data_IF_258591132319
#
_entry.id   IF_258591132319
#
_cell.length_a   1.000
_cell.length_b   1.000
_cell.length_c   1.000
_cell.angle_alpha   90.00
_cell.angle_beta   90.00
_cell.angle_gamma   90.00
#
_symmetry.space_group_name_H-M   'P 1'
#
loop_
_entity.id
_entity.type
_entity.pdbx_description
1 polymer ?
#
# COMPACT_ATOMS: atom_id res chain seq x y z
N UNK A 1 10.36 -16.89 -4.94
CA UNK A 1 9.45 -15.79 -4.36
C UNK A 1 9.08 -15.38 -5.89
N UNK A 2 8.14 -14.50 -5.83
CA UNK A 2 7.38 -13.78 -7.16
C UNK A 2 8.27 -12.34 -6.99
N UNK A 3 8.59 -11.70 -8.37
CA UNK A 3 9.38 -10.96 -8.16
C UNK A 3 8.73 -9.55 -7.30
N UNK A 4 7.20 -9.31 -7.62
CA UNK A 4 6.59 -8.39 -6.61
C UNK A 4 6.73 -8.24 -4.99
N UNK A 5 7.26 -9.33 -4.61
CA UNK A 5 7.60 -9.30 -2.81
C UNK A 5 8.68 -8.67 -2.75
N UNK A 6 10.03 -8.50 -3.27
CA UNK A 6 11.14 -8.12 -3.38
C UNK A 6 10.99 -6.67 -3.35
N UNK A 7 10.23 -6.28 -4.40
CA UNK A 7 9.83 -4.83 -5.26
C UNK A 7 9.28 -4.54 -3.79
N UNK A 8 8.21 -5.08 -3.08
CA UNK A 8 7.74 -4.19 -1.93
C UNK A 8 8.18 -4.28 -0.84
N UNK A 9 9.26 -5.24 -0.72
CA UNK A 9 10.53 -5.29 0.82
C UNK A 9 11.05 -4.20 0.03
N UNK A 10 11.48 -3.81 -1.08
CA UNK A 10 12.58 -3.00 -1.23
C UNK A 10 11.87 -1.59 -1.24
N UNK A 11 10.76 -1.27 -0.99
CA UNK A 11 9.98 -0.04 -1.51
C UNK A 11 10.14 0.32 0.60
N UNK A 12 9.85 -0.93 0.89
CA UNK A 12 9.74 -0.68 2.20
C UNK A 12 11.07 -0.65 3.60
N UNK A 13 11.96 -1.18 2.69
CA UNK A 13 13.41 -0.80 3.41
C UNK A 13 13.84 0.90 2.79
N UNK A 14 13.55 1.36 1.54
CA UNK A 14 13.74 2.57 1.50
C UNK A 14 12.99 3.02 2.08
N UNK A 15 11.55 3.24 2.11
CA UNK A 15 10.89 3.93 3.38
C UNK A 15 11.28 3.71 4.08
N UNK A 16 12.00 3.28 5.22
CA UNK A 16 12.47 3.08 6.96
C UNK A 16 13.63 3.89 6.95
N UNK A 17 14.45 3.72 5.57
CA UNK A 17 16.04 4.65 4.84
C UNK A 17 15.42 6.23 5.20
N UNK A 18 14.55 6.75 4.49
CA UNK A 18 13.59 7.87 4.10
C UNK A 18 13.22 8.32 5.34
N UNK A 19 12.62 7.74 6.34
CA UNK A 19 11.87 8.03 7.46
C UNK A 19 13.50 8.16 8.68
N UNK A 20 14.47 7.70 8.39
CA UNK A 20 15.42 8.13 9.64
C UNK A 20 15.93 9.56 9.22
N UNK A 21 16.45 9.21 7.49
CA UNK A 21 16.37 10.85 7.29
C UNK A 21 15.83 11.75 7.95
N UNK A 22 14.49 11.69 7.46
CA UNK A 22 13.42 12.69 7.66
C UNK A 22 13.58 13.18 9.66
N UNK A 23 13.93 11.98 10.14
CA UNK A 23 14.10 12.34 11.57
C UNK A 23 15.32 13.21 12.16
N UNK A 24 16.48 12.59 11.55
CA UNK A 24 17.33 13.11 11.25
C UNK A 24 17.58 14.92 11.02
N UNK A 25 17.05 15.45 9.87
CA UNK A 25 16.86 17.04 9.80
C UNK A 25 15.64 17.73 10.15
N UNK A 26 14.57 17.14 11.22
CA UNK A 26 13.70 17.78 11.85
C UNK A 26 14.96 18.07 13.14
N UNK A 27 15.64 17.58 13.37
CA UNK A 27 16.40 17.34 15.08
C UNK A 27 17.64 18.47 14.16
N UNK A 28 17.64 19.21 13.22
CA UNK A 28 19.05 19.64 12.62
C UNK A 28 18.46 21.37 13.14
N UNK A 29 19.71 22.05 14.00
CA UNK A 29 19.59 23.37 14.85
C UNK A 29 19.97 23.86 13.54
N UNK A 30 18.79 25.01 13.35
CA UNK A 30 18.80 25.68 12.29
C UNK A 30 19.25 27.49 12.56
N UNK A 31 20.23 27.98 11.74
CA UNK A 31 20.73 29.13 12.30
C UNK A 31 20.06 30.20 11.45
N UNK A 32 19.54 30.88 10.47
CA UNK A 32 18.21 31.51 9.82
C UNK A 32 16.97 31.31 9.56
N UNK A 33 16.06 32.01 9.35
CA UNK A 33 14.86 32.16 8.50
C UNK A 33 14.98 31.02 7.35
N UNK A 34 15.82 31.48 6.32
CA UNK A 34 15.76 30.92 5.11
C UNK A 34 15.84 29.69 5.03
N UNK A 35 16.94 29.11 6.00
CA UNK A 35 17.59 27.65 6.22
C UNK A 35 16.04 26.99 6.88
N UNK A 36 15.41 27.81 7.95
CA UNK A 36 14.04 26.56 8.31
C UNK A 36 13.21 26.69 7.49
N UNK A 37 13.22 27.39 6.39
CA UNK A 37 11.87 27.30 5.51
C UNK A 37 12.76 26.02 4.53
N UNK A 38 13.88 26.01 3.93
CA UNK A 38 14.26 25.33 2.74
C UNK A 38 14.85 23.61 4.16
N UNK A 39 14.96 23.71 5.15
CA UNK A 39 14.93 22.67 5.97
C UNK A 39 12.92 21.94 6.35
N UNK A 40 12.32 22.76 6.22
CA UNK A 40 11.12 22.10 6.82
C UNK A 40 10.76 22.08 5.63
N UNK A 41 10.87 22.42 4.62
CA UNK A 41 10.17 21.88 3.29
C UNK A 41 11.11 20.44 3.00
N UNK A 42 12.55 20.53 3.32
CA UNK A 42 12.82 19.24 2.72
C UNK A 42 12.49 18.01 3.97
N UNK A 43 12.20 18.06 5.04
CA UNK A 43 11.97 17.45 5.96
C UNK A 43 10.27 16.87 5.37
N UNK A 44 9.27 17.52 4.84
CA UNK A 44 8.04 17.31 4.29
C UNK A 44 8.29 16.47 3.12
N UNK A 45 9.11 16.69 2.51
CA UNK A 45 8.86 15.76 1.30
C UNK A 45 10.02 14.56 1.63
N UNK A 46 10.79 14.67 2.40
CA UNK A 46 11.49 13.10 2.61
C UNK A 46 10.62 12.61 3.76
N UNK A 47 9.48 13.06 4.64
CA UNK A 47 8.28 12.35 5.27
C UNK A 47 7.39 12.11 4.15
N UNK A 48 6.82 12.48 3.68
CA UNK A 48 5.91 12.27 2.11
C UNK A 48 6.55 10.70 1.69
N UNK A 49 7.67 10.92 1.40
CA UNK A 49 8.16 10.31 0.52
C UNK A 49 8.80 8.62 1.25
N UNK A 50 8.66 9.03 2.59
CA UNK A 50 8.91 7.90 2.98
C UNK A 50 7.78 7.19 3.11
N UNK A 51 6.41 8.15 3.86
CA UNK A 51 5.49 7.38 3.80
C UNK A 51 4.52 6.87 2.45
N UNK A 52 5.07 7.31 1.78
CA UNK A 52 4.53 6.56 0.80
C UNK A 52 4.76 5.23 0.21
N UNK A 53 6.61 5.42 -0.01
CA UNK A 53 7.01 3.83 0.37
C UNK A 53 6.98 2.76 1.05
N UNK A 54 6.71 3.23 2.47
CA UNK A 54 6.51 2.51 3.32
C UNK A 54 4.74 2.02 3.32
N UNK A 55 3.94 2.63 2.96
CA UNK A 55 2.37 2.36 2.54
C UNK A 55 2.42 1.61 1.19
N UNK A 56 2.95 1.40 -0.02
CA UNK A 56 2.99 1.09 -0.85
C UNK A 56 4.11 -0.45 -0.76
N UNK A 57 5.21 -0.37 0.25
CA UNK A 57 5.68 -1.46 0.46
C UNK A 57 5.39 -2.47 1.24
N UNK A 58 4.34 -1.98 2.28
CA UNK A 58 3.76 -2.52 3.00
C UNK A 58 2.13 -3.11 2.24
N UNK A 59 1.70 -2.51 1.72
CA UNK A 59 0.48 -3.01 0.77
C UNK A 59 0.90 -3.87 -0.46
N UNK A 60 2.39 -4.11 -0.88
CA UNK A 60 2.50 -5.08 -1.59
C UNK A 60 2.80 -6.53 -1.38
N UNK A 61 3.40 -5.75 0.38
CA UNK A 61 4.03 -7.31 1.11
C UNK A 61 2.34 -7.89 1.43
N UNK A 62 1.57 -7.24 2.04
CA UNK A 62 0.36 -7.84 2.53
C UNK A 62 -0.65 -8.39 1.31
N UNK A 63 -0.88 -8.36 0.45
CA UNK A 63 -1.40 -8.16 -1.10
C UNK A 63 -0.99 -9.77 -1.28
N UNK A 64 0.44 -9.81 -1.54
CA UNK A 64 1.17 -11.16 -1.70
C UNK A 64 0.29 -11.98 -0.85
N UNK A 65 0.71 -11.70 0.63
CA UNK A 65 0.46 -12.82 1.54
C UNK A 65 -0.85 -13.75 1.28
N UNK A 66 -1.97 -12.49 1.16
CA UNK A 66 -3.05 -12.68 0.40
C UNK A 66 -3.59 -13.61 -0.67
N UNK A 67 -2.87 -13.04 -2.10
CA UNK A 67 -2.90 -13.84 -3.26
C UNK A 67 -2.49 -15.32 -2.89
N UNK A 68 -2.47 -15.70 -2.04
CA UNK A 68 -1.93 -17.43 -1.46
C UNK A 68 -3.43 -17.50 -1.31
N UNK A 69 -4.59 -17.24 -1.60
CA UNK A 69 -6.19 -17.17 -1.39
C UNK A 69 -6.47 -17.70 -2.55
N UNK A 70 -8.14 -17.98 -2.41
CA UNK A 70 -8.82 -17.79 -4.07
C UNK A 70 -8.87 -16.64 -4.07
N UNK A 71 -8.99 -16.46 -5.40
CA UNK A 71 -9.24 -14.79 -6.05
C UNK A 71 -10.28 -13.76 -5.80
N UNK A 72 -11.32 -14.49 -5.04
CA UNK A 72 -12.41 -13.67 -4.89
C UNK A 72 -12.76 -13.43 -3.46
N UNK A 73 -12.27 -14.60 -2.94
CA UNK A 73 -11.67 -14.18 -0.77
C UNK A 73 -10.43 -13.42 -0.96
N UNK A 74 -9.58 -13.34 -2.02
CA UNK A 74 -8.65 -12.55 -1.88
C UNK A 74 -8.75 -11.08 -1.94
N UNK A 75 -9.49 -10.70 -2.80
CA UNK A 75 -10.18 -9.71 -3.21
C UNK A 75 -10.71 -8.66 -2.30
N UNK A 76 -11.71 -9.21 -1.39
CA UNK A 76 -12.57 -9.22 -0.49
C UNK A 76 -11.69 -8.83 0.63
N UNK A 77 -10.97 -9.80 0.93
CA UNK A 77 -9.84 -10.13 2.16
C UNK A 77 -9.24 -8.73 2.01
N UNK A 78 -8.48 -8.07 0.96
CA UNK A 78 -7.98 -7.31 0.47
C UNK A 78 -8.57 -5.35 0.46
N UNK A 79 -9.86 -5.60 0.42
CA UNK A 79 -10.90 -4.31 0.47
C UNK A 79 -11.11 -4.40 2.31
N UNK A 80 -11.49 -5.18 2.88
CA UNK A 80 -11.17 -5.64 4.02
C UNK A 80 -10.13 -4.63 5.25
N UNK A 81 -8.96 -5.34 4.57
CA UNK A 81 -7.61 -4.50 5.01
C UNK A 81 -7.37 -2.84 4.41
N UNK A 82 -8.35 -2.56 2.91
CA UNK A 82 -7.58 -1.51 2.78
C UNK A 82 -8.49 -0.51 3.82
N UNK A 83 -9.67 -0.74 3.97
CA UNK A 83 -10.59 0.34 5.18
C UNK A 83 -9.91 0.25 6.15
N UNK A 84 -9.52 -1.21 6.93
CA UNK A 84 -8.85 -0.75 8.55
C UNK A 84 -8.18 -0.17 8.62
N UNK A 85 -6.90 0.03 7.31
CA UNK A 85 -5.94 0.45 7.44
C UNK A 85 -5.95 1.76 7.58
N UNK A 86 -7.10 2.40 6.20
CA UNK A 86 -7.13 3.83 6.49
C UNK A 86 -8.06 4.10 7.99
N UNK A 87 -8.80 3.60 8.71
CA UNK A 87 -8.94 3.83 9.74
C UNK A 87 -8.38 3.95 10.86
N UNK A 88 -7.10 3.15 10.64
CA UNK A 88 -6.33 2.98 11.41
C UNK A 88 -5.33 4.19 11.01
N UNK A 89 -5.19 4.07 10.52
CA UNK A 89 -4.42 5.63 10.33
C UNK A 89 -4.60 6.91 10.36
N UNK A 90 -6.35 7.37 10.08
CA UNK A 90 -6.67 8.01 10.54
C UNK A 90 -6.34 8.25 12.25
N UNK A 91 -7.04 6.95 12.85
CA UNK A 91 -6.78 7.36 14.61
C UNK A 91 -5.63 7.67 14.75
N UNK A 92 -4.36 7.05 14.48
CA UNK A 92 -2.87 6.52 14.74
C UNK A 92 -2.79 7.88 14.63
N UNK A 93 -2.43 8.66 13.53
CA UNK A 93 -2.32 10.51 13.44
C UNK A 93 -3.35 11.37 13.98
N UNK A 94 -4.31 11.20 14.51
CA UNK A 94 -5.03 11.64 15.66
C UNK A 94 -4.53 11.74 16.85
N UNK A 95 -3.74 10.39 17.63
CA UNK A 95 -3.39 10.34 18.56
C UNK A 95 -2.16 10.65 18.33
N UNK A 96 -1.23 11.02 17.39
CA UNK A 96 0.18 11.54 17.44
C UNK A 96 0.15 12.51 16.92
N UNK A 97 -1.23 14.14 16.73
CA UNK A 97 -0.55 14.82 16.52
C UNK A 97 -0.36 16.01 17.98
N UNK A 98 -0.48 15.08 19.08
CA UNK A 98 -0.04 16.07 20.10
C UNK A 98 1.03 15.90 20.41
N UNK A 99 2.03 14.48 19.93
CA UNK A 99 2.97 14.33 20.16
C UNK A 99 4.30 15.05 19.63
N UNK A 100 3.53 14.85 17.80
CA UNK A 100 4.70 15.30 17.09
C UNK A 100 3.70 14.92 15.27
N UNK A 101 3.54 16.16 15.14
CA UNK A 101 3.32 16.60 13.64
C UNK A 101 3.58 15.97 12.63
N UNK A 102 4.58 16.12 12.72
CA UNK A 102 5.64 14.96 11.31
C UNK A 102 5.54 13.77 11.41
N UNK A 103 5.28 13.05 12.64
CA UNK A 103 5.29 11.71 12.84
C UNK A 103 4.15 11.01 12.70
N UNK A 104 2.75 12.35 12.81
CA UNK A 104 1.57 11.85 12.88
C UNK A 104 1.14 12.25 11.25
N UNK A 105 1.24 13.11 10.55
CA UNK A 105 1.51 13.24 9.24
C UNK A 105 2.11 12.40 8.43
N UNK A 106 3.52 11.84 9.13
CA UNK A 106 4.00 10.08 8.30
C UNK A 106 3.27 9.26 8.23
N UNK A 107 2.46 8.80 9.46
CA UNK A 107 1.26 8.05 9.89
C UNK A 107 0.43 7.79 8.93
N UNK A 108 -0.42 9.02 8.89
CA UNK A 108 -1.18 9.45 8.06
C UNK A 108 -1.26 8.73 6.83
N UNK A 109 0.06 9.78 6.13
CA UNK A 109 -0.05 8.74 4.71
C UNK A 109 0.29 8.01 4.28
N UNK A 110 1.49 6.90 5.29
CA UNK A 110 1.77 5.44 5.11
C UNK A 110 0.50 5.16 4.79
N UNK A 111 -0.42 4.96 6.26
CA UNK A 111 -1.80 4.18 6.18
C UNK A 111 -2.77 4.58 5.32
N UNK A 112 -2.75 5.95 4.12
CA UNK A 112 -3.36 5.86 3.07
C UNK A 112 -2.94 5.58 2.04
N UNK A 113 -1.96 5.69 1.67
CA UNK A 113 -1.14 4.67 0.70
C UNK A 113 -1.06 3.09 0.73
N UNK A 114 -0.79 2.40 1.51
CA UNK A 114 -1.35 1.18 2.11
C UNK A 114 -2.87 0.88 1.96
N UNK A 115 -3.84 1.71 2.35
CA UNK A 115 -5.20 1.31 1.91
C UNK A 115 -5.35 1.28 0.19
N UNK A 116 -5.00 2.61 -0.48
CA UNK A 116 -4.50 2.79 -1.59
C UNK A 116 -4.35 1.66 -3.05
N UNK A 117 -3.17 1.24 -2.12
CA UNK A 117 -2.39 -0.20 -2.69
C UNK A 117 -3.26 -1.36 -2.32
N UNK A 118 -3.66 -1.72 -1.25
CA UNK A 118 -4.38 -2.75 -0.94
C UNK A 118 -5.75 -2.84 -2.07
N UNK A 119 -6.44 -1.38 -2.14
CA UNK A 119 -7.75 -1.17 -3.31
C UNK A 119 -7.21 -1.62 -4.16
N UNK A 120 -6.28 -1.14 -4.92
CA UNK A 120 -6.02 -1.12 -6.51
C UNK A 120 -5.38 -2.54 -6.77
N UNK A 121 -5.31 -3.55 -5.41
CA UNK A 121 -4.51 -4.81 -5.51
C UNK A 121 -5.94 -5.67 -5.50
N UNK A 122 -6.60 -5.60 -5.08
CA UNK A 122 -8.23 -5.95 -4.89
C UNK A 122 -9.23 -6.18 -6.01
N UNK A 123 -9.16 -4.55 -6.77
CA UNK A 123 -9.43 -5.07 -8.31
C UNK A 123 -8.86 -5.76 -9.17
N UNK A 124 -7.48 -5.66 -8.87
CA UNK A 124 -6.46 -7.20 -10.25
C UNK A 124 -7.47 -8.62 -9.44
N UNK A 125 -7.60 -9.01 -7.94
CA UNK A 125 -8.15 -9.99 -7.95
C UNK A 125 -9.35 -10.11 -8.22
N UNK A 126 -10.18 -9.03 -8.07
CA UNK A 126 -11.54 -9.19 -8.79
C UNK A 126 -11.90 -9.56 -10.41
N UNK A 127 -10.92 -8.84 -11.03
CA UNK A 127 -11.23 -9.02 -12.45
C UNK A 127 -10.58 -10.16 -12.77
N UNK A 128 -9.53 -11.17 -12.12
CA UNK A 128 -8.46 -12.16 -12.53
C UNK A 128 -9.97 -13.34 -12.29
N UNK A 129 -10.24 -13.01 -10.88
CA UNK A 129 -11.87 -14.26 -11.09
C UNK A 129 -12.82 -14.19 -11.59
N UNK A 130 -13.42 -13.01 -12.49
CA UNK A 130 -13.88 -12.92 -13.42
C UNK A 130 -13.40 -13.55 -14.35
N UNK A 131 -12.46 -13.44 -15.00
CA UNK A 131 -11.85 -14.24 -16.35
C UNK A 131 -11.49 -14.99 -16.42
N UNK A 132 -11.43 -15.79 -15.17
CA UNK A 132 -11.30 -17.10 -14.68
C UNK A 132 -12.56 -18.17 -14.75
N UNK A 133 -13.98 -17.31 -14.17
CA UNK A 133 -14.88 -17.96 -14.58
C UNK A 133 -15.70 -17.55 -15.70
N UNK A 134 -15.23 -16.46 -16.92
CA UNK A 134 -15.34 -16.51 -18.51
C UNK A 134 -14.91 -17.84 -19.14
N UNK A 135 -13.33 -17.78 -18.53
CA UNK A 135 -12.90 -18.87 -19.32
C UNK A 135 -13.50 -20.58 -19.01
N UNK A 136 -14.09 -20.64 -17.81
CA UNK A 136 -14.49 -22.13 -17.03
C UNK A 136 -15.78 -22.18 -18.26
N UNK A 137 -16.86 -21.23 -17.79
CA UNK A 137 -17.72 -21.10 -18.79
C UNK A 137 -17.75 -21.22 -20.17
N UNK A 138 -17.11 -20.35 -21.07
CA UNK A 138 -16.32 -20.79 -21.94
C UNK A 138 -16.16 -22.28 -22.74
N UNK A 139 -15.13 -23.01 -21.59
CA UNK A 139 -14.86 -24.43 -21.87
C UNK A 139 -15.84 -25.53 -21.51
N UNK A 140 -17.06 -25.42 -20.66
CA UNK A 140 -18.14 -25.81 -20.41
C UNK A 140 -19.04 -26.05 -21.48
N UNK A 141 -19.31 -24.93 -22.23
CA UNK A 141 -20.02 -24.87 -23.71
C UNK A 141 -19.48 -25.46 -24.90
N UNK A 142 -18.05 -25.18 -25.07
CA UNK A 142 -17.45 -25.76 -26.17
C UNK A 142 -17.28 -27.51 -25.78
N UNK A 143 -17.18 -28.16 -24.70
CA UNK A 143 -17.70 -29.52 -24.15
C UNK A 143 -18.88 -29.80 -24.57
N UNK A 144 -19.91 -29.21 -24.03
CA UNK A 144 -21.36 -29.50 -24.26
C UNK A 144 -21.91 -29.67 -26.14
N UNK A 145 -21.30 -28.60 -26.87
CA UNK A 145 -21.49 -28.40 -28.32
C UNK A 145 -20.57 -29.52 -29.13
N UNK A 146 -18.80 -29.63 -28.57
CA UNK A 146 -18.37 -30.97 -29.14
C UNK A 146 -19.47 -32.71 -28.64
N UNK A 147 -20.24 -32.61 -27.34
CA UNK A 147 -20.47 -33.66 -27.41
C UNK A 147 -22.11 -34.04 -28.01
N UNK A 148 -22.69 -32.55 -28.23
CA UNK A 148 -24.07 -32.26 -29.25
C UNK A 148 -23.69 -32.86 -30.54
N UNK A 149 -22.25 -32.35 -30.79
CA UNK A 149 -21.75 -33.22 -32.39
C UNK A 149 -21.70 -34.27 -33.18
N UNK A 150 -22.18 -35.30 -31.62
CA UNK A 150 -21.25 -36.93 -32.17
C UNK A 150 -22.72 -37.48 -31.84
#
# INVERSE_FOLDING_TARGET
MRKSVFTGILFFALGLVFSILSKALIGLPVKSLQETFAANLAVAFFVIISAVLLGIGSGVIIHWLIAFAKPLSAGILSLILAAVALFVGVGASLGLIVSNGWTALQALFTFVTLSITLFIGSLFDFFASTDSVVKEVKKFFRLQIKKLRK
#
